data_IF_151496353508
#
_entry.id   IF_151496353508
#
_cell.length_a   1.000
_cell.length_b   1.000
_cell.length_c   1.000
_cell.angle_alpha   90.00
_cell.angle_beta   90.00
_cell.angle_gamma   90.00
#
_symmetry.space_group_name_H-M   'P 1'
#
loop_
_entity.id
_entity.type
_entity.pdbx_description
1 polymer ?
#
# COMPACT_ATOMS: atom_id res chain seq x y z
N UNK A 1 -11.95 -6.04 -23.41
CA UNK A 1 -11.16 -6.09 -22.02
C UNK A 1 -11.26 -4.78 -21.35
N UNK A 2 -11.27 -4.72 -20.33
CA UNK A 2 -11.40 -3.40 -19.25
C UNK A 2 -10.14 -2.76 -19.69
N UNK A 3 -9.75 -1.64 -20.07
CA UNK A 3 -8.61 -0.88 -19.67
C UNK A 3 -8.20 -1.18 -18.16
N UNK A 4 -6.76 -1.09 -18.31
CA UNK A 4 -6.39 -0.40 -16.45
C UNK A 4 -6.79 0.43 -15.94
N UNK A 5 -7.38 1.74 -16.63
CA UNK A 5 -7.40 2.92 -15.67
C UNK A 5 -9.05 2.60 -15.02
N UNK A 6 -10.08 1.88 -16.16
CA UNK A 6 -11.64 0.98 -16.32
C UNK A 6 -11.35 0.29 -14.51
N UNK A 7 -10.36 -1.01 -14.55
CA UNK A 7 -10.12 -1.70 -13.46
C UNK A 7 -9.58 -0.97 -12.30
N UNK A 8 -8.86 0.24 -12.22
CA UNK A 8 -8.54 0.88 -11.06
C UNK A 8 -9.54 1.86 -10.54
N UNK A 9 -10.25 2.33 -11.22
CA UNK A 9 -11.39 3.37 -11.30
C UNK A 9 -12.78 3.01 -11.54
N UNK A 10 -13.08 1.53 -11.06
CA UNK A 10 -14.66 1.53 -11.18
C UNK A 10 -15.63 2.30 -10.38
N UNK A 11 -17.15 2.32 -11.03
CA UNK A 11 -17.71 2.99 -11.02
C UNK A 11 -18.87 2.28 -9.65
N UNK A 12 -19.51 1.95 -8.98
CA UNK A 12 -20.12 1.25 -8.04
C UNK A 12 -21.92 1.28 -8.29
N UNK A 13 -22.72 0.51 -8.23
CA UNK A 13 -24.08 0.58 -8.72
C UNK A 13 -24.48 1.28 -7.72
N UNK A 14 -25.88 1.57 -7.43
CA UNK A 14 -26.76 1.89 -5.97
C UNK A 14 -27.15 1.07 -4.95
N UNK A 15 -27.22 -0.15 -5.81
CA UNK A 15 -27.25 -1.38 -4.62
C UNK A 15 -26.05 -1.45 -3.72
N UNK A 16 -25.13 -1.13 -4.53
CA UNK A 16 -23.72 -1.75 -3.47
C UNK A 16 -23.24 -0.58 -2.81
N UNK A 17 -23.81 0.88 -3.15
CA UNK A 17 -23.72 1.72 -2.43
C UNK A 17 -23.99 2.09 -1.06
N UNK A 18 -25.96 0.76 -1.15
CA UNK A 18 -26.47 0.51 -0.15
C UNK A 18 -25.87 -0.15 0.82
N UNK A 19 -25.13 -1.31 0.08
CA UNK A 19 -24.84 -2.48 1.22
C UNK A 19 -23.67 -1.58 1.80
N UNK A 20 -23.15 -0.91 1.32
CA UNK A 20 -21.75 -0.33 2.23
C UNK A 20 -22.51 0.67 2.63
N UNK A 21 -23.42 1.14 2.24
CA UNK A 21 -24.12 2.40 3.78
C UNK A 21 -24.46 1.69 4.90
N UNK A 22 -25.06 0.57 4.74
CA UNK A 22 -25.46 -0.13 6.18
C UNK A 22 -24.66 -1.02 6.98
N UNK A 23 -23.19 -0.57 6.59
CA UNK A 23 -22.12 -1.06 6.63
C UNK A 23 -21.05 0.29 7.74
N UNK A 24 -21.33 1.29 6.69
CA UNK A 24 -20.70 2.40 7.38
C UNK A 24 -21.68 3.42 7.94
N UNK A 25 -20.91 4.89 7.42
CA UNK A 25 -21.78 6.00 7.94
C UNK A 25 -21.85 6.89 6.73
N UNK A 26 -22.87 7.68 7.09
CA UNK A 26 -23.35 9.22 5.80
C UNK A 26 -22.10 10.15 6.90
N UNK A 27 -21.43 11.01 5.63
CA UNK A 27 -20.85 12.35 6.22
C UNK A 27 -21.13 13.46 5.30
N UNK A 28 -21.51 14.18 5.68
CA UNK A 28 -21.69 15.66 4.97
C UNK A 28 -19.89 15.93 5.11
N UNK A 29 -19.56 16.60 3.69
CA UNK A 29 -18.36 17.23 3.38
C UNK A 29 -18.42 18.50 3.18
N UNK A 30 -17.18 19.49 3.10
CA UNK A 30 -17.11 20.80 2.01
C UNK A 30 -15.55 20.08 1.65
N UNK A 31 -15.48 21.03 0.04
CA UNK A 31 -14.69 21.61 -0.28
C UNK A 31 -13.74 22.10 0.32
N UNK A 32 -12.42 21.26 0.43
CA UNK A 32 -11.09 21.66 0.72
C UNK A 32 -11.13 20.70 2.05
N UNK A 33 -11.93 20.43 2.80
CA UNK A 33 -11.55 19.16 3.75
C UNK A 33 -10.98 17.78 2.88
N UNK A 34 -9.76 17.72 4.27
CA UNK A 34 -8.62 16.65 3.92
C UNK A 34 -9.81 15.63 4.57
N UNK A 35 -10.04 14.47 3.89
CA UNK A 35 -9.97 13.23 4.52
C UNK A 35 -8.86 12.02 5.04
N UNK A 36 -7.64 12.10 4.34
CA UNK A 36 -6.57 11.65 4.94
C UNK A 36 -5.25 12.21 4.01
N UNK A 37 -4.31 12.14 5.04
CA UNK A 37 -3.26 12.57 4.19
C UNK A 37 -2.17 11.87 3.96
N UNK A 38 -1.19 11.49 3.52
CA UNK A 38 -0.08 10.71 2.95
C UNK A 38 0.65 10.72 4.63
N UNK A 39 0.77 9.42 4.65
CA UNK A 39 1.10 8.58 6.09
C UNK A 39 0.47 8.09 7.34
N UNK A 40 -0.76 8.72 6.87
CA UNK A 40 -2.29 8.28 7.81
C UNK A 40 -1.98 7.14 8.27
N UNK A 41 -2.36 6.36 9.52
CA UNK A 41 -2.49 5.02 9.40
C UNK A 41 -4.03 4.67 9.86
N UNK A 42 -4.37 3.55 9.53
CA UNK A 42 -5.95 3.32 9.72
C UNK A 42 -7.16 4.19 9.13
N UNK A 43 -6.79 4.93 8.22
CA UNK A 43 -7.25 6.26 7.30
C UNK A 43 -8.71 5.47 6.79
N UNK A 44 -9.77 5.97 6.82
CA UNK A 44 -11.31 5.55 6.58
C UNK A 44 -11.00 5.13 4.71
N UNK A 45 -11.86 4.28 4.24
CA UNK A 45 -12.30 4.22 3.33
C UNK A 45 -13.86 5.03 2.70
N UNK A 46 -13.49 5.76 1.59
CA UNK A 46 -15.29 7.02 1.47
C UNK A 46 -15.53 6.16 -0.33
N UNK A 47 -16.95 6.03 -0.36
CA UNK A 47 -17.45 6.24 -1.50
C UNK A 47 -18.08 7.37 -1.51
N UNK A 48 -18.11 7.96 -2.88
CA UNK A 48 -18.71 9.41 -3.17
C UNK A 48 -20.29 9.03 -3.18
N UNK A 49 -21.29 9.45 -2.73
CA UNK A 49 -22.50 9.45 -3.33
C UNK A 49 -23.06 10.71 -3.73
N UNK A 50 -22.46 12.31 -3.50
CA UNK A 50 -22.48 13.46 -4.31
C UNK A 50 -20.82 14.13 -3.93
N UNK A 51 -20.79 14.83 -4.60
CA UNK A 51 -19.66 15.77 -4.80
C UNK A 51 -18.65 15.27 -5.30
N UNK A 52 -17.41 15.32 -5.03
CA UNK A 52 -16.55 14.93 -5.23
C UNK A 52 -15.19 14.83 -4.43
N UNK A 53 -14.05 13.96 -4.43
CA UNK A 53 -12.66 13.80 -3.87
C UNK A 53 -11.38 13.55 -4.90
N UNK A 54 -11.01 14.56 -4.61
CA UNK A 54 -9.61 14.55 -4.89
C UNK A 54 -8.76 13.79 -4.78
N UNK A 55 -7.93 12.90 -5.11
CA UNK A 55 -6.62 12.11 -4.88
C UNK A 55 -5.45 12.31 -5.75
N UNK A 56 -4.71 12.93 -4.64
CA UNK A 56 -3.15 13.66 -4.62
C UNK A 56 -2.20 13.30 -4.10
N UNK A 57 -0.68 13.03 -4.66
CA UNK A 57 0.26 13.01 -4.48
C UNK A 57 1.81 13.69 -4.70
N UNK A 58 1.96 13.82 -3.31
CA UNK A 58 2.97 15.07 -2.85
C UNK A 58 4.69 14.45 -2.88
N UNK A 59 4.64 13.37 -3.28
CA UNK A 59 6.02 12.77 -3.02
C UNK A 59 6.99 13.59 -4.21
N UNK A 60 6.41 14.10 -5.14
CA UNK A 60 7.34 14.96 -6.46
C UNK A 60 7.40 16.22 -5.84
N UNK A 61 8.19 16.96 -7.08
CA UNK A 61 8.50 18.18 -6.66
C UNK A 61 7.24 19.09 -6.54
N UNK A 62 5.94 18.80 -6.95
CA UNK A 62 5.06 19.61 -7.35
C UNK A 62 4.15 18.15 -7.33
N UNK A 63 2.94 18.89 -6.57
CA UNK A 63 1.51 17.58 -6.38
C UNK A 63 1.07 17.20 -7.47
N UNK A 64 1.01 16.02 -7.58
CA UNK A 64 -0.16 15.53 -8.88
C UNK A 64 -1.17 15.22 -8.23
N UNK A 65 -2.55 15.42 -9.16
CA UNK A 65 -3.85 14.42 -9.20
C UNK A 65 -3.78 13.42 -9.59
N UNK A 66 -3.75 12.81 -9.33
CA UNK A 66 -3.66 10.68 -8.97
C UNK A 66 -5.17 10.46 -10.22
N UNK A 67 -6.40 10.98 -9.50
CA UNK A 67 -7.62 10.71 -9.97
C UNK A 67 -8.60 11.61 -9.14
N UNK A 68 -9.81 12.27 -9.57
CA UNK A 68 -11.10 12.52 -8.99
C UNK A 68 -12.34 11.22 -9.08
N UNK A 69 -12.56 11.18 -8.08
CA UNK A 69 -13.43 9.86 -7.13
C UNK A 69 -14.81 11.14 -8.17
N UNK A 70 -15.44 11.00 -8.43
CA UNK A 70 -17.47 11.34 -8.36
C UNK A 70 -18.37 10.45 -7.81
N UNK A 71 -19.84 10.37 -7.96
CA UNK A 71 -20.64 9.60 -7.50
C UNK A 71 -20.51 7.93 -8.24
N UNK A 72 -20.16 7.23 -7.15
CA UNK A 72 -20.16 5.55 -7.25
C UNK A 72 -19.02 5.59 -7.18
N UNK A 73 -18.00 6.70 -6.98
CA UNK A 73 -16.10 6.23 -7.19
C UNK A 73 -15.46 5.76 -6.00
N UNK A 74 -15.07 5.34 -5.62
CA UNK A 74 -14.45 4.84 -3.71
C UNK A 74 -12.84 4.62 -3.86
N UNK A 75 -12.44 5.20 -2.65
CA UNK A 75 -11.07 5.86 -2.52
C UNK A 75 -10.31 4.55 -1.74
N UNK A 76 -8.97 4.35 -1.51
CA UNK A 76 -8.34 3.65 -0.95
C UNK A 76 -7.46 2.70 -1.88
N UNK A 77 -6.65 2.01 -1.34
CA UNK A 77 -5.68 1.00 -2.00
C UNK A 77 -5.74 -0.07 -1.35
N UNK A 78 -4.46 -1.16 -1.85
CA UNK A 78 -4.02 -2.29 -0.91
C UNK A 78 -3.85 -1.85 0.71
N UNK A 79 -3.40 -0.63 1.16
CA UNK A 79 -3.41 -0.35 1.86
C UNK A 79 -3.84 -0.07 3.49
N UNK A 80 -5.35 0.56 2.43
CA UNK A 80 -6.37 0.75 3.40
C UNK A 80 -7.29 -0.39 4.08
N UNK A 81 -6.71 -1.71 3.18
CA UNK A 81 -7.09 -3.21 3.56
C UNK A 81 -6.41 -3.63 4.41
N UNK A 82 -4.94 -3.40 4.57
CA UNK A 82 -3.44 -3.76 5.80
C UNK A 82 -3.25 -3.19 6.40
N UNK A 83 -4.22 -1.89 6.88
CA UNK A 83 -4.12 -0.79 8.00
C UNK A 83 -2.74 -0.22 7.70
N UNK A 84 -1.57 -0.17 6.70
CA UNK A 84 -0.59 0.42 6.12
C UNK A 84 -1.09 1.98 6.05
N UNK A 85 0.32 3.31 6.49
CA UNK A 85 -0.36 4.40 5.78
C UNK A 85 -0.23 4.36 4.52
N UNK A 86 -1.24 5.73 4.57
CA UNK A 86 -1.85 6.17 3.50
C UNK A 86 -0.76 6.73 2.35
N UNK A 87 -0.82 6.59 1.15
CA UNK A 87 0.23 7.13 0.19
C UNK A 87 0.28 8.40 -0.89
N UNK A 88 -1.42 9.01 -0.54
CA UNK A 88 -1.69 9.57 -1.26
C UNK A 88 -2.79 10.53 -0.44
N UNK A 89 -3.18 11.80 -0.45
CA UNK A 89 -3.72 12.35 0.35
C UNK A 89 -5.98 12.73 -0.70
N UNK A 90 -6.26 12.54 0.26
CA UNK A 90 -7.56 12.70 -0.29
C UNK A 90 -8.30 13.66 0.17
N UNK A 91 -8.73 15.23 -0.71
CA UNK A 91 -9.72 16.15 -0.50
C UNK A 91 -10.43 15.97 -0.86
N UNK A 92 -11.27 16.31 -0.39
CA UNK A 92 -13.11 17.16 -0.82
C UNK A 92 -12.56 18.51 -2.06
N UNK A 93 -13.10 17.77 -3.53
CA UNK A 93 -12.98 18.74 -4.19
C UNK A 93 -14.33 20.04 -4.60
N UNK A 94 -15.58 19.02 -4.42
CA UNK A 94 -16.68 19.78 -4.11
C UNK A 94 -17.64 19.05 -3.44
N UNK A 95 -18.93 19.88 -2.98
CA UNK A 95 -19.53 19.72 -1.54
C UNK A 95 -20.27 18.78 -1.53
N UNK A 96 -20.41 17.40 -0.69
CA UNK A 96 -21.71 16.73 -1.09
C UNK A 96 -21.86 15.70 0.31
N UNK A 97 -21.88 14.07 -0.19
CA UNK A 97 -22.15 13.53 1.09
C UNK A 97 -21.59 12.06 0.80
N UNK A 98 -20.66 11.32 1.74
CA UNK A 98 -20.00 10.09 1.34
C UNK A 98 -20.03 9.15 2.32
N UNK A 99 -19.87 7.77 2.14
CA UNK A 99 -20.20 7.04 2.78
C UNK A 99 -18.72 6.93 3.50
N UNK A 100 -18.95 6.77 4.84
CA UNK A 100 -17.12 6.82 5.43
C UNK A 100 -17.88 5.56 6.24
N UNK A 101 -16.11 4.02 6.12
CA UNK A 101 -15.67 3.04 6.67
C UNK A 101 -14.73 3.01 7.24
N UNK A 102 -14.58 2.32 8.26
CA UNK A 102 -13.31 2.14 9.07
C UNK A 102 -12.71 1.06 8.16
N UNK A 103 -11.28 0.98 8.26
CA UNK A 103 -10.72 -0.28 8.02
C UNK A 103 -11.44 -1.79 8.59
N UNK A 104 -11.65 -1.84 9.92
CA UNK A 104 -12.38 -2.82 10.39
C UNK A 104 -13.39 -3.19 9.80
N UNK A 105 -14.65 -2.12 9.24
CA UNK A 105 -16.05 -2.05 8.53
C UNK A 105 -15.30 -2.36 7.05
N UNK A 106 -14.73 -2.28 6.51
CA UNK A 106 -14.05 -2.32 4.95
C UNK A 106 -13.75 -3.92 4.79
N UNK A 107 -12.55 -4.53 5.82
CA UNK A 107 -12.82 -5.63 5.84
C UNK A 107 -13.43 -6.40 5.74
N UNK A 108 -14.97 -6.44 6.80
CA UNK A 108 -16.35 -7.37 7.06
C UNK A 108 -16.65 -6.76 5.70
N UNK A 109 -16.76 -6.24 5.10
CA UNK A 109 -17.58 -5.80 4.39
C UNK A 109 -17.09 -6.38 2.75
N UNK A 110 -15.92 -6.65 2.61
CA UNK A 110 -14.79 -7.44 1.32
C UNK A 110 -15.96 -8.80 2.12
N UNK A 111 -15.09 -9.24 3.06
CA UNK A 111 -15.36 -11.15 3.26
C UNK A 111 -17.26 -10.96 3.25
N UNK A 112 -18.04 -10.16 3.99
CA UNK A 112 -19.37 -10.49 3.57
C UNK A 112 -20.03 -10.27 2.12
N UNK A 113 -19.39 -9.81 1.12
CA UNK A 113 -19.92 -8.76 0.21
C UNK A 113 -19.06 -9.54 -1.84
N UNK A 114 -18.98 -10.95 -1.43
CA UNK A 114 -18.10 -11.43 -2.44
C UNK A 114 -17.62 -10.46 -4.05
N UNK A 115 -19.02 -10.53 -4.88
CA UNK A 115 -18.48 -9.84 -5.88
C UNK A 115 -17.86 -8.19 -6.14
N UNK A 116 -18.90 -7.69 -4.60
CA UNK A 116 -18.32 -6.21 -4.51
C UNK A 116 -17.16 -6.64 -3.85
N UNK A 117 -16.65 -7.36 -2.85
CA UNK A 117 -15.49 -7.31 -2.88
C UNK A 117 -14.29 -7.73 -3.41
N UNK A 118 -14.67 -8.67 -4.22
CA UNK A 118 -13.57 -8.75 -5.76
C UNK A 118 -13.79 -7.35 -6.47
N UNK A 119 -14.53 -6.67 -6.83
CA UNK A 119 -14.41 -5.37 -7.63
C UNK A 119 -13.53 -4.47 -6.77
N UNK A 120 -13.29 -4.42 -5.22
CA UNK A 120 -12.87 -3.45 -4.73
C UNK A 120 -11.34 -3.85 -4.28
N UNK A 121 -11.01 -4.85 -4.31
CA UNK A 121 -10.00 -5.72 -4.34
C UNK A 121 -8.68 -5.53 -5.36
N UNK A 122 -9.91 -5.72 -6.84
CA UNK A 122 -9.28 -5.69 -8.06
C UNK A 122 -8.70 -4.53 -8.34
N UNK A 123 -9.40 -3.70 -7.86
CA UNK A 123 -9.52 -1.94 -7.54
C UNK A 123 -8.27 -1.76 -7.15
N UNK A 124 -7.81 -2.00 -5.97
CA UNK A 124 -6.78 -1.59 -5.33
C UNK A 124 -5.59 -2.22 -5.64
N UNK A 125 -5.68 -3.87 -6.54
CA UNK A 125 -4.19 -4.00 -7.03
C UNK A 125 -3.98 -3.16 -8.35
N UNK A 126 -4.69 -2.70 -8.89
CA UNK A 126 -4.77 -2.26 -10.01
C UNK A 126 -4.00 -0.43 -9.53
N UNK A 127 -4.65 0.19 -8.82
CA UNK A 127 -4.05 1.27 -8.27
C UNK A 127 -2.83 1.29 -7.77
N UNK A 128 -2.20 0.05 -7.12
CA UNK A 128 -1.09 -0.15 -6.65
C UNK A 128 0.25 -0.14 -7.97
N UNK A 129 -0.32 -0.87 -8.88
CA UNK A 129 0.58 -1.00 -10.29
C UNK A 129 0.70 0.45 -10.87
N UNK A 130 -0.52 1.16 -11.10
CA UNK A 130 -0.72 2.48 -11.44
C UNK A 130 0.17 3.54 -10.56
N UNK A 131 0.04 3.38 -9.39
CA UNK A 131 0.98 4.38 -8.64
C UNK A 131 2.67 3.80 -8.88
N UNK A 132 2.69 2.56 -8.95
CA UNK A 132 4.17 2.04 -9.08
C UNK A 132 4.59 2.96 -10.80
N UNK A 133 3.87 3.15 -11.71
CA UNK A 133 3.82 3.56 -12.84
C UNK A 133 4.04 5.04 -13.29
N UNK A 134 3.30 6.12 -12.69
CA UNK A 134 3.57 7.41 -12.57
C UNK A 134 4.36 8.13 -12.07
N UNK A 135 5.54 7.99 -11.68
CA UNK A 135 6.73 8.08 -10.74
C UNK A 135 6.23 8.56 -9.65
N UNK A 136 5.54 7.98 -8.73
CA UNK A 136 5.17 8.11 -7.13
C UNK A 136 6.81 8.17 -6.73
N UNK A 137 7.13 8.98 -5.70
CA UNK A 137 8.59 8.94 -5.11
C UNK A 137 8.50 8.24 -3.93
N UNK A 138 7.79 7.90 -3.63
CA UNK A 138 7.81 6.95 -2.19
C UNK A 138 8.77 7.28 -1.03
N UNK A 139 8.93 5.76 -0.90
CA UNK A 139 10.17 6.23 0.07
C UNK A 139 11.59 6.48 -0.45
N UNK A 140 12.61 7.39 -0.55
CA UNK A 140 13.71 7.91 -1.09
C UNK A 140 14.64 6.85 -0.71
N UNK A 141 15.57 6.24 -1.12
CA UNK A 141 16.79 5.12 -0.68
C UNK A 141 17.90 6.13 -1.56
N UNK A 142 18.86 6.50 -0.96
CA UNK A 142 20.28 6.98 -1.29
C UNK A 142 21.14 6.46 -1.05
N UNK A 143 22.26 6.55 -2.29
CA UNK A 143 23.34 5.36 -2.14
C UNK A 143 23.76 5.36 -3.28
N UNK A 144 25.30 4.35 -2.81
CA UNK A 144 26.25 4.36 -4.06
C UNK A 144 25.72 2.91 -4.38
N UNK A 145 25.76 2.68 -6.37
CA UNK A 145 24.80 1.38 -6.35
C UNK A 145 26.26 -0.09 -6.56
N UNK A 146 27.19 0.35 -6.00
CA UNK A 146 27.87 -0.42 -5.35
C UNK A 146 28.26 -0.81 -3.78
N UNK A 147 27.43 -0.52 -2.82
CA UNK A 147 26.98 -0.48 -1.70
C UNK A 147 26.02 -1.87 -1.26
N UNK A 148 26.88 -2.82 -0.76
CA UNK A 148 25.80 -4.01 -0.10
C UNK A 148 24.87 -3.61 0.72
N UNK A 149 24.78 -2.36 1.49
CA UNK A 149 23.81 -2.28 2.15
C UNK A 149 22.80 -1.43 1.47
N UNK A 150 23.40 -0.56 0.65
CA UNK A 150 21.78 -0.19 -0.50
C UNK A 150 21.11 -1.16 -1.34
N UNK A 151 22.01 -1.68 -1.65
CA UNK A 151 21.00 -3.17 -2.32
C UNK A 151 19.93 -3.97 -1.61
N UNK A 152 20.61 -4.34 -0.16
CA UNK A 152 19.69 -5.07 0.48
C UNK A 152 18.61 -3.97 0.90
N UNK A 153 18.35 -2.64 0.93
CA UNK A 153 17.34 -1.62 1.85
C UNK A 153 16.00 -1.68 0.02
N UNK A 154 16.77 -1.74 -0.87
CA UNK A 154 16.59 -1.96 -2.59
C UNK A 154 15.69 -3.31 -2.41
N UNK A 155 15.86 -4.26 -2.69
CA UNK A 155 15.78 -5.40 -2.49
C UNK A 155 14.88 -5.50 -1.86
N UNK A 156 14.55 -5.45 -0.19
CA UNK A 156 13.85 -5.15 0.76
C UNK A 156 12.29 -4.59 0.49
N UNK A 157 12.84 -3.21 -0.16
CA UNK A 157 11.59 -2.59 -0.78
C UNK A 157 11.03 -3.34 -1.49
N UNK A 158 11.43 -4.08 -2.77
CA UNK A 158 10.88 -4.50 -4.40
C UNK A 158 10.09 -5.62 -3.58
N UNK A 159 10.85 -6.42 -2.73
CA UNK A 159 10.12 -7.65 -2.25
C UNK A 159 8.84 -7.52 -1.32
N UNK A 160 8.52 -6.30 -0.84
CA UNK A 160 7.11 -6.00 0.15
C UNK A 160 6.79 -5.18 -1.01
N UNK A 161 6.67 -4.97 -2.27
CA UNK A 161 6.21 -3.89 -3.32
C UNK A 161 6.52 -2.42 -2.49
N UNK A 162 6.87 -2.17 -1.83
CA UNK A 162 7.46 -0.93 -1.41
C UNK A 162 7.65 0.30 -2.19
N UNK A 163 6.95 1.20 -2.72
CA UNK A 163 7.36 2.09 -3.88
C UNK A 163 8.28 3.09 -3.59
N UNK A 164 9.62 3.25 -4.10
CA UNK A 164 10.59 3.75 -3.93
C UNK A 164 11.77 4.47 -4.80
N UNK A 165 11.40 5.72 -4.63
CA UNK A 165 12.92 6.28 -5.32
C UNK A 165 14.47 6.11 -5.15
N UNK A 166 15.28 5.61 -5.99
CA UNK A 166 16.64 5.45 -5.99
C UNK A 166 17.46 6.31 -6.74
N UNK A 167 17.89 7.11 -5.58
CA UNK A 167 18.80 7.91 -5.85
C UNK A 167 20.34 7.37 -5.77
N UNK A 168 21.21 7.84 -6.82
CA UNK A 168 22.52 6.58 -6.86
C UNK A 168 23.10 7.96 -6.89
N UNK A 169 24.45 7.66 -5.82
CA UNK A 169 25.59 8.61 -5.81
C UNK A 169 26.55 8.41 -6.96
N UNK A 170 26.42 7.35 -7.82
CA UNK A 170 26.90 6.93 -8.61
C UNK A 170 27.51 7.65 -10.24
N UNK A 171 25.73 7.85 -10.20
CA UNK A 171 25.54 8.59 -11.87
C UNK A 171 24.52 9.49 -11.48
N UNK A 172 23.86 10.11 -10.32
CA UNK A 172 22.86 11.45 -10.51
C UNK A 172 23.83 12.54 -10.40
N UNK A 173 24.01 13.54 -10.88
CA UNK A 173 24.52 14.70 -10.70
C UNK A 173 24.09 15.64 -9.56
N UNK A 174 23.01 15.40 -9.25
CA UNK A 174 22.20 16.00 -7.94
C UNK A 174 22.45 15.50 -6.74
N UNK A 175 23.20 14.44 -6.61
CA UNK A 175 22.99 13.45 -5.23
C UNK A 175 23.64 13.94 -4.27
N UNK A 176 24.95 14.80 -5.15
CA UNK A 176 26.15 15.43 -4.13
C UNK A 176 24.89 16.97 -3.59
N UNK A 177 24.16 16.83 -4.30
CA UNK A 177 23.61 18.42 -3.64
C UNK A 177 22.61 18.08 -2.59
N UNK A 178 21.52 17.30 -2.92
CA UNK A 178 20.94 16.56 -1.77
C UNK A 178 21.50 16.23 -0.74
N UNK A 179 22.77 15.84 -0.89
CA UNK A 179 23.41 14.85 0.76
C UNK A 179 24.18 16.12 1.66
N UNK A 180 24.38 17.55 0.90
CA UNK A 180 24.67 18.57 1.47
C UNK A 180 23.73 19.20 2.16
N UNK A 181 22.67 19.43 1.14
CA UNK A 181 20.74 19.56 1.45
C UNK A 181 20.40 19.24 3.01
N UNK A 182 20.57 17.55 3.20
CA UNK A 182 20.75 17.18 4.34
C UNK A 182 21.68 17.08 5.64
N UNK A 183 22.72 17.67 5.29
CA UNK A 183 24.03 17.65 6.23
C UNK A 183 24.54 16.29 6.25
N UNK A 184 24.22 15.40 5.30
CA UNK A 184 24.51 13.95 5.87
C UNK A 184 26.40 13.57 5.00
N UNK A 185 27.19 13.06 5.27
CA UNK A 185 28.18 13.03 4.74
C UNK A 185 28.10 11.35 3.98
N UNK A 186 28.44 11.35 2.93
CA UNK A 186 28.29 10.19 2.44
C UNK A 186 28.74 8.57 2.84
N UNK A 187 29.65 9.22 3.40
CA UNK A 187 30.28 7.95 4.94
C UNK A 187 29.01 7.32 5.53
N UNK A 188 27.50 8.04 5.06
CA UNK A 188 26.48 7.52 6.32
C UNK A 188 25.24 7.12 5.51
N UNK A 189 26.12 6.67 4.44
CA UNK A 189 24.92 6.13 3.14
C UNK A 189 24.70 4.36 3.13
N UNK A 190 23.44 3.82 2.81
CA UNK A 190 22.39 4.47 2.17
C UNK A 190 21.91 5.50 3.27
N UNK A 191 21.07 6.54 2.76
CA UNK A 191 20.55 7.41 3.39
C UNK A 191 18.80 6.77 3.02
N UNK A 192 17.55 6.39 3.84
CA UNK A 192 16.48 6.25 4.12
C UNK A 192 15.46 7.99 4.31
N UNK A 193 14.53 8.29 3.57
CA UNK A 193 13.60 9.63 3.71
C UNK A 193 12.62 8.39 3.38
N UNK A 194 11.52 8.57 4.74
CA UNK A 194 10.41 7.96 4.74
C UNK A 194 9.22 8.94 4.18
N UNK A 195 7.70 8.19 4.26
CA UNK A 195 7.13 9.25 3.78
C UNK A 195 6.69 10.37 4.95
N UNK A 196 7.15 10.05 6.20
CA UNK A 196 6.77 11.41 6.69
C UNK A 196 7.93 12.47 6.93
N UNK A 197 8.52 12.11 5.93
CA UNK A 197 9.85 12.84 5.62
C UNK A 197 10.97 12.94 6.62
N UNK A 198 11.11 12.30 7.67
CA UNK A 198 12.09 11.75 8.85
C UNK A 198 13.10 10.70 7.97
N UNK A 199 14.47 10.85 8.25
CA UNK A 199 15.41 10.12 7.57
C UNK A 199 16.14 9.09 8.74
N UNK A 200 16.82 8.28 7.96
CA UNK A 200 17.71 7.18 8.83
C UNK A 200 19.01 7.03 8.12
N UNK A 201 20.03 6.98 8.98
CA UNK A 201 21.26 6.67 8.01
C UNK A 201 21.62 5.21 8.15
N UNK A 202 21.57 4.60 7.14
CA UNK A 202 21.91 3.03 6.78
C UNK A 202 20.87 1.70 7.98
N UNK A 203 19.69 2.60 7.68
CA UNK A 203 19.00 1.87 8.85
C UNK A 203 18.86 0.23 8.73
N UNK A 204 18.58 -0.70 9.83
CA UNK A 204 18.32 -2.30 10.19
C UNK A 204 16.79 -2.03 9.15
N UNK A 205 16.87 -3.18 8.36
CA UNK A 205 15.54 -3.84 8.12
C UNK A 205 14.29 -3.83 8.65
N UNK A 206 14.29 -3.82 10.07
CA UNK A 206 13.24 -3.82 10.92
C UNK A 206 12.87 -2.07 10.98
N UNK A 207 14.21 -1.08 11.32
CA UNK A 207 13.71 0.60 11.30
C UNK A 207 13.30 0.87 9.68
N UNK A 208 13.98 0.69 8.69
CA UNK A 208 13.43 1.03 7.09
C UNK A 208 12.12 0.46 7.29
N UNK A 209 11.18 -0.97 7.65
CA UNK A 209 9.77 -1.41 7.31
C UNK A 209 8.86 -0.68 8.23
N UNK A 210 9.50 0.17 9.43
CA UNK A 210 8.72 1.43 9.66
C UNK A 210 8.43 2.37 9.10
N UNK A 211 9.32 3.00 8.76
CA UNK A 211 9.97 3.97 7.83
C UNK A 211 8.96 3.87 6.19
N UNK A 212 8.77 2.65 6.13
CA UNK A 212 8.12 2.93 4.83
C UNK A 212 6.51 2.37 5.13
N UNK A 213 6.57 2.00 6.46
CA UNK A 213 4.88 1.90 6.45
C UNK A 213 4.51 0.25 6.50
N UNK A 214 5.08 -0.85 6.45
CA UNK A 214 5.16 -2.14 6.55
C UNK A 214 4.87 -2.52 7.92
N UNK A 215 5.27 -1.82 8.97
CA UNK A 215 5.16 -2.60 10.68
C UNK A 215 3.53 -2.20 10.90
N UNK A 216 3.21 -3.49 11.07
CA UNK A 216 1.78 -3.23 12.24
C UNK A 216 1.59 -3.15 13.19
N UNK A 217 0.77 -2.11 14.07
CA UNK A 217 0.65 -2.17 15.21
C UNK A 217 -0.13 -2.93 15.92
N UNK A 218 0.00 -3.69 17.20
CA UNK A 218 -0.43 -4.97 17.49
C UNK A 218 -1.21 -4.07 18.93
N UNK A 219 -2.72 -4.70 19.08
CA UNK A 219 -3.44 -4.26 20.14
C UNK A 219 -2.55 -4.75 21.52
N UNK A 220 -2.18 -4.27 22.77
CA UNK A 220 -1.55 -4.92 23.76
C UNK A 220 -2.03 -6.25 24.12
N UNK A 221 -3.48 -5.94 24.39
CA UNK A 221 -4.35 -6.80 24.92
C UNK A 221 -5.09 -7.69 24.06
N UNK A 222 -4.63 -7.87 22.86
CA UNK A 222 -5.53 -8.69 21.79
C UNK A 222 -4.99 -10.04 21.39
N UNK A 223 -6.13 -11.00 21.48
CA UNK A 223 -5.26 -12.58 21.96
C UNK A 223 -5.64 -13.25 20.54
N UNK A 224 -4.53 -13.50 20.16
CA UNK A 224 -4.51 -14.25 18.62
C UNK A 224 -4.83 -15.83 18.68
N UNK A 225 -5.64 -16.21 18.16
CA UNK A 225 -6.30 -18.26 18.17
C UNK A 225 -4.63 -18.93 17.84
N UNK A 226 -3.92 -18.26 16.75
CA UNK A 226 -2.51 -18.76 16.10
C UNK A 226 -2.03 -17.88 15.98
N UNK A 227 -0.67 -18.18 15.82
CA UNK A 227 0.50 -17.42 15.42
C UNK A 227 1.23 -18.02 14.63
N UNK A 228 1.30 -17.66 13.12
CA UNK A 228 2.35 -18.32 11.94
C UNK A 228 3.33 -17.48 12.07
N UNK A 229 4.74 -17.74 12.62
CA UNK A 229 6.28 -17.14 12.26
C UNK A 229 6.87 -17.59 10.64
N UNK A 230 7.15 -17.03 9.99
CA UNK A 230 7.53 -16.90 8.42
C UNK A 230 6.03 -16.83 7.64
N UNK A 231 6.22 -16.06 6.36
CA UNK A 231 5.26 -16.37 5.35
C UNK A 231 5.67 -16.69 3.99
N UNK A 232 6.23 -17.49 4.13
CA UNK A 232 6.64 -18.51 3.18
C UNK A 232 5.53 -19.26 2.96
N UNK A 233 5.88 -20.16 1.50
CA UNK A 233 4.51 -21.06 1.04
C UNK A 233 4.18 -22.11 2.28
N UNK A 234 4.54 -22.57 3.05
CA UNK A 234 4.29 -23.61 4.15
C UNK A 234 3.35 -22.82 5.14
N UNK A 235 3.80 -21.54 5.76
CA UNK A 235 3.04 -20.44 6.60
C UNK A 235 2.21 -19.40 6.17
N UNK A 236 2.17 -19.36 4.97
CA UNK A 236 0.94 -18.64 4.12
C UNK A 236 -0.32 -19.76 3.99
N UNK A 237 0.33 -21.36 3.67
CA UNK A 237 -1.16 -21.64 3.91
C UNK A 237 -1.44 -22.39 4.96
N UNK A 238 -0.80 -22.52 5.75
CA UNK A 238 -1.40 -22.53 7.08
C UNK A 238 -2.16 -21.45 7.84
N UNK A 239 -1.97 -20.16 7.58
CA UNK A 239 -2.02 -18.89 7.87
C UNK A 239 -4.08 -18.92 6.99
N UNK A 240 -3.58 -19.13 5.93
CA UNK A 240 -5.33 -19.29 4.85
C UNK A 240 -5.73 -20.35 5.37
N UNK A 241 -5.48 -21.56 5.96
CA UNK A 241 -6.56 -22.24 6.18
C UNK A 241 -6.63 -22.50 7.32
N UNK A 242 -6.23 -21.91 8.86
CA UNK A 242 -6.86 -21.55 9.68
C UNK A 242 -7.70 -20.71 9.58
N UNK A 243 -7.32 -19.56 8.84
CA UNK A 243 -8.55 -18.25 9.13
C UNK A 243 -9.58 -18.57 8.29
N UNK A 244 -9.34 -19.71 7.75
CA UNK A 244 -10.56 -19.98 6.50
C UNK A 244 -11.91 -21.04 7.71
N UNK A 245 -11.05 -21.32 8.70
CA UNK A 245 -12.16 -22.31 9.73
C UNK A 245 -12.28 -21.53 10.94
N UNK A 246 -11.82 -19.71 11.09
CA UNK A 246 -12.93 -18.81 11.39
C UNK A 246 -11.69 -18.20 12.79
N UNK A 247 -10.24 -19.00 13.15
CA UNK A 247 -9.11 -18.58 13.52
C UNK A 247 -9.17 -17.37 13.50
N UNK A 248 -8.77 -16.78 14.21
CA UNK A 248 -7.93 -15.24 14.16
C UNK A 248 -6.53 -15.35 14.27
N UNK A 249 -5.93 -15.46 13.32
CA UNK A 249 -4.21 -15.71 12.80
C UNK A 249 -3.62 -14.37 12.57
N UNK A 250 -2.55 -14.28 13.12
CA UNK A 250 -1.48 -13.49 13.07
C UNK A 250 -0.21 -14.19 12.49
N UNK A 251 0.13 -13.45 11.23
CA UNK A 251 1.62 -14.06 10.68
C UNK A 251 2.66 -12.80 10.59
N UNK A 252 3.77 -13.35 11.19
CA UNK A 252 4.66 -12.59 10.97
C UNK A 252 6.03 -13.28 10.36
N UNK A 253 6.41 -12.22 9.39
CA UNK A 253 7.95 -12.50 8.58
C UNK A 253 8.75 -11.37 8.89
N UNK A 254 10.14 -11.47 8.59
CA UNK A 254 11.17 -10.76 8.36
C UNK A 254 11.51 -9.99 7.35
N UNK A 255 11.32 -10.64 6.33
CA UNK A 255 11.66 -10.30 4.91
C UNK A 255 10.50 -10.07 3.98
N UNK A 256 9.90 -11.08 3.70
CA UNK A 256 8.54 -10.64 2.40
C UNK A 256 7.56 -11.87 2.36
N UNK A 257 6.51 -11.67 2.23
CA UNK A 257 5.22 -13.03 2.23
C UNK A 257 5.85 -13.45 0.69
N UNK A 258 5.20 -14.62 0.78
CA UNK A 258 6.15 -15.94 -0.52
C UNK A 258 7.30 -16.63 -0.31
N UNK A 259 8.01 -15.70 0.81
CA UNK A 259 9.52 -16.46 1.16
C UNK A 259 10.63 -16.72 -0.18
N UNK A 260 10.84 -17.78 -0.39
CA UNK A 260 11.49 -18.08 -1.40
C UNK A 260 11.23 -18.23 -2.81
N UNK A 261 9.80 -18.63 -2.92
CA UNK A 261 9.23 -18.69 -3.97
C UNK A 261 8.56 -17.37 -4.62
N UNK A 262 8.14 -16.75 -4.21
CA UNK A 262 8.15 -15.35 -4.32
C UNK A 262 9.05 -14.09 -4.86
N UNK A 263 10.36 -15.01 -5.00
CA UNK A 263 11.52 -14.93 -5.75
C UNK A 263 11.92 -15.37 -7.18
N UNK A 264 10.63 -16.03 -7.13
CA UNK A 264 11.18 -17.41 -8.32
C UNK A 264 11.16 -16.16 -9.27
N UNK A 265 11.77 -16.09 -10.30
CA UNK A 265 11.62 -15.73 -12.28
C UNK A 265 10.22 -16.54 -12.82
N UNK A 266 10.24 -17.81 -12.21
CA UNK A 266 9.60 -18.27 -12.95
C UNK A 266 9.07 -19.84 -12.11
N UNK A 267 8.25 -20.25 -11.77
CA UNK A 267 7.88 -21.72 -10.89
C UNK A 267 7.01 -22.63 -12.13
N UNK A 268 7.40 -23.50 -12.71
CA UNK A 268 7.21 -24.18 -13.76
C UNK A 268 5.98 -25.02 -13.39
N UNK A 269 6.31 -25.61 -11.98
CA UNK A 269 5.12 -26.74 -11.47
C UNK A 269 4.19 -26.11 -10.32
N UNK A 270 3.89 -24.83 -10.93
CA UNK A 270 2.86 -24.42 -9.90
C UNK A 270 1.62 -25.11 -10.62
N UNK A 271 0.69 -25.51 -9.49
CA UNK A 271 -1.15 -26.47 -9.50
C UNK A 271 -1.59 -25.29 -10.21
N UNK A 272 -2.03 -25.83 -11.47
CA UNK A 272 -3.28 -24.49 -11.87
C UNK A 272 -2.76 -23.80 -12.99
N UNK A 273 -1.64 -23.72 -12.88
CA UNK A 273 -0.42 -22.62 -14.13
C UNK A 273 0.37 -23.66 -14.96
N UNK A 274 -0.20 -24.42 -15.91
CA UNK A 274 0.16 -25.14 -16.71
C UNK A 274 1.71 -24.61 -17.99
N UNK A 275 1.72 -23.17 -17.76
CA UNK A 275 2.76 -22.53 -18.35
C UNK A 275 3.77 -21.97 -17.46
N UNK A 276 3.50 -22.45 -16.33
CA UNK A 276 4.14 -21.71 -15.04
C UNK A 276 3.72 -20.38 -14.54
N UNK A 277 4.11 -19.83 -13.80
CA UNK A 277 3.51 -18.29 -13.09
C UNK A 277 5.13 -17.84 -12.10
N UNK A 278 5.28 -16.61 -12.40
CA UNK A 278 6.16 -16.10 -11.93
C UNK A 278 6.04 -16.10 -10.73
N UNK A 279 7.06 -16.29 -9.50
CA UNK A 279 6.59 -15.81 -7.73
C UNK A 279 6.46 -14.17 -7.34
N UNK A 280 6.24 -13.66 -8.30
CA UNK A 280 5.70 -12.13 -8.01
C UNK A 280 4.30 -11.83 -8.36
N UNK A 281 3.92 -12.91 -9.08
CA UNK A 281 2.42 -13.31 -9.55
C UNK A 281 1.28 -14.07 -8.58
N UNK A 282 2.59 -14.79 -7.39
CA UNK A 282 1.43 -15.72 -6.73
C UNK A 282 1.41 -14.94 -5.66
#
# INVERSE_FOLDING_TARGET
MPSDQEIAFPTLGPDDIAALTERGHIREVRPGEVLFAEGDRDFCFFVVIEGSIEIIEHSGPTPQTVTVHRPGGFTGDVHTLSGRPALVMGRVAEDGRLVQLSTAELRRAVDELPDLGETIVKAFLMRRTLLLGQGFSGVKIIGSRFSPAAHRLRDFAARNAVPFTWIDLDADEQADALLRQFGVPASATPIVIGLDGRWASNPPLAEFARCAGLTMTLEEDHVYDLVVVGAGPAGLAASVYAASEGLDVLTADAMAAGGQAGTSSRIENYLGFPAGISGAEL
#
